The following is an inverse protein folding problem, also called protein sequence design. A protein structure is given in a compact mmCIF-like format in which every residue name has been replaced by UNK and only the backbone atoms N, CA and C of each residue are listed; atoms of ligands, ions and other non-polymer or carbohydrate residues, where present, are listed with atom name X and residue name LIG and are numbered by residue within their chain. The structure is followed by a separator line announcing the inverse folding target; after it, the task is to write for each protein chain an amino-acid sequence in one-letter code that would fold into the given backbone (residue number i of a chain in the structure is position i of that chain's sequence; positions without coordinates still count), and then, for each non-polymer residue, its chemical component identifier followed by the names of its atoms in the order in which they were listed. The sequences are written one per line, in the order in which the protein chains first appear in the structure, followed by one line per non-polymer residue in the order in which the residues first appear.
data_IF_358910967764
#
_entry.id   IF_358910967764
#
_cell.length_a   1.000
_cell.length_b   1.000
_cell.length_c   1.000
_cell.angle_alpha   90.00
_cell.angle_beta   90.00
_cell.angle_gamma   90.00
#
_symmetry.space_group_name_H-M   'P 1'
#
loop_
_entity.id
_entity.type
_entity.pdbx_description
1 polymer ?
#
# COMPACT_ATOMS: atom_id res chain seq x y z
N UNK A 1 -0.54 -29.63 -7.31
CA UNK A 1 -1.53 -28.97 -8.73
C UNK A 1 -2.22 -28.22 -7.72
N UNK A 2 -2.21 -27.22 -7.15
CA UNK A 2 -2.96 -26.65 -6.01
C UNK A 2 -3.72 -25.45 -7.24
N UNK A 3 -5.17 -26.18 -7.09
CA UNK A 3 -6.22 -25.18 -7.53
C UNK A 3 -6.32 -23.90 -6.68
N UNK A 4 -5.72 -23.29 -6.16
CA UNK A 4 -6.12 -21.49 -5.58
C UNK A 4 -6.54 -20.77 -7.17
N UNK A 5 -7.73 -20.86 -7.51
CA UNK A 5 -7.98 -19.97 -7.90
C UNK A 5 -7.68 -18.59 -7.87
N UNK A 6 -7.24 -17.65 -8.52
CA UNK A 6 -6.67 -16.50 -8.43
C UNK A 6 -8.14 -15.90 -8.16
N UNK A 7 -8.15 -14.57 -6.40
CA UNK A 7 -9.27 -14.20 -6.46
C UNK A 7 -9.73 -13.09 -7.67
N UNK A 8 -10.74 -13.07 -8.15
CA UNK A 8 -11.20 -12.16 -9.65
C UNK A 8 -11.27 -11.03 -8.68
N UNK A 9 -11.29 -10.41 -7.76
CA UNK A 9 -11.43 -9.33 -7.12
C UNK A 9 -10.75 -8.98 -6.57
N UNK A 10 -10.59 -7.66 -5.99
CA UNK A 10 -9.75 -6.74 -4.88
C UNK A 10 -10.32 -5.38 -4.82
N UNK A 11 -10.47 -5.44 -3.24
CA UNK A 11 -11.16 -4.07 -2.91
C UNK A 11 -10.12 -2.79 -2.06
N UNK A 12 -9.74 -2.23 -3.06
CA UNK A 12 -8.82 -1.04 -2.70
C UNK A 12 -10.03 0.04 -1.34
N UNK A 13 -9.31 0.53 -0.12
CA UNK A 13 -9.92 1.11 0.81
C UNK A 13 -8.70 2.13 1.04
N UNK A 14 -9.05 3.18 0.83
CA UNK A 14 -8.73 4.67 0.61
C UNK A 14 -9.24 5.20 2.20
N UNK A 15 -8.77 5.27 3.60
CA UNK A 15 -8.98 6.71 4.59
C UNK A 15 -8.20 7.49 5.04
N UNK A 16 -9.07 8.57 4.11
CA UNK A 16 -8.51 9.84 4.36
C UNK A 16 -8.70 10.68 5.24
N UNK A 17 -8.75 12.02 5.72
CA UNK A 17 -9.05 12.42 6.70
C UNK A 17 -10.38 12.99 6.79
N UNK A 18 -10.99 13.53 5.69
CA UNK A 18 -12.48 13.99 5.19
C UNK A 18 -12.96 12.97 4.20
N UNK A 19 -12.71 11.89 4.18
CA UNK A 19 -13.22 10.68 3.22
C UNK A 19 -12.37 9.42 3.52
N UNK A 20 -13.44 8.26 3.63
CA UNK A 20 -13.20 7.25 2.93
C UNK A 20 -13.82 6.08 1.81
N UNK A 21 -12.96 5.88 0.88
CA UNK A 21 -13.46 5.46 -0.42
C UNK A 21 -13.00 3.81 -0.66
N UNK A 22 -13.69 3.53 -1.16
CA UNK A 22 -13.75 2.13 -1.49
C UNK A 22 -13.86 1.67 -2.87
N UNK A 23 -13.27 0.78 -3.88
CA UNK A 23 -12.87 1.01 -5.40
C UNK A 23 -12.73 -1.04 -5.41
N UNK A 24 -14.18 -1.71 -6.03
CA UNK A 24 -14.30 -2.47 -6.36
C UNK A 24 -13.27 -3.07 -7.87
N UNK A 25 -12.75 -3.65 -7.81
CA UNK A 25 -11.75 -3.89 -9.07
C UNK A 25 -12.00 -6.02 -9.87
N UNK A 26 -12.37 -6.00 -10.70
CA UNK A 26 -12.42 -7.11 -11.09
C UNK A 26 -10.98 -7.30 -12.05
N UNK A 27 -10.34 -8.75 -11.78
CA UNK A 27 -8.86 -8.71 -12.61
C UNK A 27 -9.28 -10.36 -13.36
N UNK A 28 -10.94 -10.22 -13.85
CA UNK A 28 -10.96 -11.77 -14.63
C UNK A 28 -10.73 -11.86 -16.08
N UNK A 29 -10.60 -10.70 -16.86
CA UNK A 29 -10.18 -10.01 -17.77
C UNK A 29 -8.52 -9.79 -18.03
N UNK A 30 -7.74 -9.55 -18.87
CA UNK A 30 -6.35 -8.76 -19.20
C UNK A 30 -6.18 -7.76 -19.06
N UNK A 31 -6.63 -7.18 -19.14
CA UNK A 31 -7.73 -5.36 -17.86
C UNK A 31 -8.37 -5.35 -16.80
N UNK A 32 -7.82 -4.74 -16.17
CA UNK A 32 -8.40 -5.15 -14.36
C UNK A 32 -9.52 -3.46 -14.84
N UNK A 33 -10.99 -4.02 -14.34
CA UNK A 33 -12.15 -2.98 -14.31
C UNK A 33 -12.60 -2.74 -13.04
N UNK A 34 -12.49 -1.35 -12.91
CA UNK A 34 -13.53 -1.42 -12.10
C UNK A 34 -15.14 -1.04 -12.17
N UNK A 35 -15.30 -1.95 -11.02
CA UNK A 35 -16.74 -2.49 -10.94
C UNK A 35 -17.96 -1.85 -10.03
N UNK A 36 -17.05 -1.14 -9.09
CA UNK A 36 -17.72 -0.59 -7.97
C UNK A 36 -16.57 0.50 -7.17
N UNK A 37 -17.94 1.53 -6.38
CA UNK A 37 -17.28 2.59 -6.25
C UNK A 37 -17.92 2.85 -5.20
N UNK A 38 -17.26 3.50 -3.55
CA UNK A 38 -18.39 4.32 -2.90
C UNK A 38 -17.32 5.06 -2.45
N UNK A 39 -17.93 6.13 -1.82
CA UNK A 39 -17.19 7.68 -0.74
C UNK A 39 -18.20 7.85 -0.08
N UNK A 40 -17.15 7.80 1.50
CA UNK A 40 -18.24 8.28 2.73
C UNK A 40 -17.59 9.58 3.12
N UNK A 41 -18.23 10.50 3.44
CA UNK A 41 -17.46 11.53 4.12
C UNK A 41 -17.09 11.20 5.85
N UNK A 42 -16.67 11.71 6.00
CA UNK A 42 -15.93 11.27 7.52
C UNK A 42 -16.14 12.82 8.30
N UNK A 43 -16.70 12.41 9.48
CA UNK A 43 -16.97 13.94 10.39
C UNK A 43 -15.41 14.47 10.60
N UNK A 44 -15.86 15.81 10.83
CA UNK A 44 -14.59 16.49 10.89
C UNK A 44 -13.79 16.26 12.65
N UNK A 45 -12.63 16.60 12.64
CA UNK A 45 -12.13 15.70 13.51
C UNK A 45 -11.75 14.59 13.72
N UNK A 46 -12.97 13.37 12.93
CA UNK A 46 -12.43 12.10 12.91
C UNK A 46 -10.72 11.55 12.64
N UNK A 47 -10.20 11.97 12.00
CA UNK A 47 -8.54 11.66 11.68
C UNK A 47 -7.89 13.42 11.57
N UNK A 48 -6.85 13.77 12.80
CA UNK A 48 -6.25 14.64 12.44
C UNK A 48 -5.19 14.78 12.50
N UNK A 49 -4.51 15.34 11.11
CA UNK A 49 -3.33 15.32 10.79
C UNK A 49 -2.67 13.94 10.64
N UNK A 50 -3.54 13.44 10.14
CA UNK A 50 -2.93 11.44 10.20
C UNK A 50 -3.34 10.93 11.50
N UNK A 51 -3.78 11.05 12.40
CA UNK A 51 -4.13 10.61 13.59
C UNK A 51 -5.43 10.44 13.69
N UNK A 52 -5.84 9.29 14.06
CA UNK A 52 -7.33 8.80 14.77
C UNK A 52 -7.30 9.61 15.88
N UNK A 53 -8.37 10.45 16.07
CA UNK A 53 -9.15 11.24 16.97
C UNK A 53 -10.32 10.29 17.68
N UNK A 54 -11.08 9.76 16.88
CA UNK A 54 -12.27 8.66 17.16
C UNK A 54 -12.23 7.45 16.34
N UNK A 55 -11.75 6.16 16.82
CA UNK A 55 -11.75 4.96 15.82
C UNK A 55 -12.93 4.77 15.83
N UNK A 56 -14.03 4.44 16.60
CA UNK A 56 -15.39 4.20 16.52
C UNK A 56 -16.05 4.65 15.28
N UNK A 57 -15.96 5.88 15.55
CA UNK A 57 -16.70 6.49 14.35
C UNK A 57 -15.80 5.96 13.03
N UNK A 58 -14.74 6.22 12.82
CA UNK A 58 -13.93 5.92 11.71
C UNK A 58 -14.23 4.67 11.20
N UNK A 59 -14.27 3.30 12.59
CA UNK A 59 -14.22 2.01 12.26
C UNK A 59 -15.76 1.87 11.44
N UNK A 60 -16.73 2.97 12.08
CA UNK A 60 -18.49 2.68 11.47
C UNK A 60 -18.32 3.00 9.97
N UNK A 61 -18.09 4.23 9.82
CA UNK A 61 -17.74 4.82 8.30
C UNK A 61 -17.09 3.82 7.21
N UNK A 62 -15.86 2.82 7.59
CA UNK A 62 -15.60 1.72 6.86
C UNK A 62 -16.24 0.82 6.61
N UNK A 63 -16.73 0.36 7.83
CA UNK A 63 -18.08 -0.59 7.84
C UNK A 63 -19.00 -0.22 6.56
N UNK A 64 -20.09 0.61 7.18
CA UNK A 64 -21.35 1.58 5.54
C UNK A 64 -20.37 1.43 4.28
N UNK A 65 -19.29 2.22 4.44
CA UNK A 65 -18.70 2.25 2.95
C UNK A 65 -18.50 0.86 2.54
N UNK A 66 -18.07 -0.20 2.79
CA UNK A 66 -18.14 -1.84 2.34
C UNK A 66 -19.15 -1.73 2.06
N UNK A 67 -19.92 -2.26 3.02
CA UNK A 67 -21.68 -2.74 3.05
C UNK A 67 -21.96 -2.02 1.64
N UNK A 68 -21.89 -0.74 1.86
CA UNK A 68 -22.94 0.10 0.49
C UNK A 68 -22.31 -0.50 -0.85
N UNK A 69 -21.51 -1.14 -1.19
CA UNK A 69 -21.21 -2.01 -2.33
C UNK A 69 -21.04 -2.95 -2.42
N UNK A 70 -21.58 -3.49 -1.66
CA UNK A 70 -21.32 -5.32 -0.98
C UNK A 70 -19.86 -5.92 -1.57
N UNK A 71 -18.84 -5.27 -0.47
CA UNK A 71 -17.65 -5.87 -1.14
C UNK A 71 -17.12 -7.10 0.04
N UNK A 72 -16.11 -7.93 -0.86
CA UNK A 72 -15.78 -8.90 -0.10
C UNK A 72 -14.68 -8.34 0.68
N UNK A 73 -14.97 -8.36 2.50
CA UNK A 73 -13.93 -7.98 3.18
C UNK A 73 -12.41 -8.60 3.08
N UNK A 74 -12.89 -9.88 3.23
CA UNK A 74 -11.58 -10.45 2.76
C UNK A 74 -10.41 -10.42 1.84
N UNK A 75 -11.05 -9.54 0.81
CA UNK A 75 -9.85 -9.10 -0.53
C UNK A 75 -9.85 -7.64 -0.39
N UNK A 76 -9.67 -7.08 0.93
CA UNK A 76 -9.48 -5.70 1.18
C UNK A 76 -7.87 -5.21 1.01
N UNK A 77 -7.31 -4.45 0.34
CA UNK A 77 -5.94 -3.86 0.35
C UNK A 77 -6.20 -2.39 1.11
N UNK A 78 -5.32 -2.25 1.64
CA UNK A 78 -5.45 -1.35 2.59
C UNK A 78 -4.03 -0.09 2.35
N UNK A 79 -3.82 0.76 2.50
CA UNK A 79 -2.21 1.43 2.54
C UNK A 79 -1.42 2.48 3.95
N UNK A 80 -0.61 2.37 3.24
CA UNK A 80 -0.23 3.47 4.56
C UNK A 80 0.82 4.55 3.82
N UNK A 81 0.81 6.21 3.93
CA UNK A 81 1.14 6.80 3.95
C UNK A 81 2.29 7.99 4.78
N UNK A 82 2.49 8.94 3.85
CA UNK A 82 3.06 10.10 4.82
C UNK A 82 4.34 10.01 4.90
N UNK A 83 4.85 11.21 6.25
CA UNK A 83 6.08 10.98 6.78
C UNK A 83 6.89 9.65 7.07
N UNK A 84 6.19 8.85 7.70
CA UNK A 84 6.58 7.75 8.51
C UNK A 84 6.59 6.43 7.84
N UNK A 85 6.87 6.76 6.64
CA UNK A 85 6.88 5.66 5.58
C UNK A 85 8.13 6.47 4.50
N UNK A 86 9.32 5.77 4.52
CA UNK A 86 10.59 5.66 3.89
C UNK A 86 10.63 4.83 3.02
N UNK A 87 10.63 5.39 1.64
CA UNK A 87 11.31 4.81 0.57
C UNK A 87 12.56 5.11 -0.11
N UNK A 88 13.44 4.20 -0.17
CA UNK A 88 14.47 4.33 -1.14
C UNK A 88 15.17 3.22 -2.15
N UNK A 89 15.74 3.64 -2.88
CA UNK A 89 15.99 3.23 -3.84
C UNK A 89 17.99 2.81 -3.55
N UNK A 90 18.23 1.50 -3.25
CA UNK A 90 19.69 1.36 -2.59
C UNK A 90 20.46 0.28 -3.61
N UNK A 91 21.89 0.46 -3.94
CA UNK A 91 22.50 -0.62 -4.62
C UNK A 91 23.59 -1.11 -3.62
N UNK A 92 23.40 -2.57 -3.73
CA UNK A 92 24.25 -3.10 -2.63
C UNK A 92 25.06 -4.63 -3.05
N UNK A 93 25.62 -5.55 -2.97
CA UNK A 93 26.42 -6.56 -3.60
C UNK A 93 24.76 -7.57 -3.65
N UNK A 94 25.41 -8.20 -4.67
CA UNK A 94 23.98 -9.43 -5.06
C UNK A 94 24.45 -10.79 -4.49
N UNK A 95 23.05 -10.63 -3.80
CA UNK A 95 22.93 -12.32 -3.05
C UNK A 95 21.83 -13.08 -3.48
N UNK A 96 21.55 -14.06 -2.90
CA UNK A 96 20.50 -15.04 -2.64
C UNK A 96 19.32 -14.25 -2.12
N UNK A 97 18.54 -14.90 -2.91
CA UNK A 97 17.13 -14.53 -1.98
C UNK A 97 16.86 -14.97 -0.38
N UNK A 98 17.16 -15.94 -0.41
CA UNK A 98 17.46 -16.47 1.13
C UNK A 98 18.59 -15.15 2.66
N UNK A 99 19.07 -14.63 1.51
CA UNK A 99 20.50 -13.66 2.37
C UNK A 99 19.51 -12.42 2.22
N UNK A 100 19.45 -12.40 1.33
CA UNK A 100 18.71 -10.61 0.78
C UNK A 100 17.85 -10.36 2.42
N UNK A 101 16.71 -11.07 2.82
CA UNK A 101 16.04 -10.16 3.93
C UNK A 101 17.08 -9.73 5.21
N UNK A 102 17.97 -10.55 5.26
CA UNK A 102 19.55 -9.99 6.78
C UNK A 102 20.19 -8.65 6.05
N UNK A 103 20.31 -9.04 4.59
CA UNK A 103 21.45 -8.04 4.17
C UNK A 103 20.65 -6.57 4.21
N UNK A 104 19.39 -6.68 3.96
CA UNK A 104 18.26 -5.49 3.79
C UNK A 104 17.73 -5.01 5.30
N UNK A 105 18.10 -5.54 6.26
CA UNK A 105 18.01 -5.28 7.59
C UNK A 105 19.09 -4.54 7.95
N UNK A 106 20.33 -5.16 7.63
CA UNK A 106 21.33 -4.10 8.37
C UNK A 106 21.74 -3.00 6.96
N UNK A 107 21.52 -3.35 5.88
CA UNK A 107 21.00 -2.28 5.02
C UNK A 107 20.34 -0.73 5.29
N UNK A 108 19.14 -1.45 5.95
CA UNK A 108 18.21 -0.31 6.36
C UNK A 108 18.64 0.99 7.95
N UNK A 109 19.30 -0.03 8.09
CA UNK A 109 20.13 0.40 9.52
C UNK A 109 20.77 1.92 9.32
N UNK A 110 21.67 1.78 8.28
CA UNK A 110 21.99 3.08 7.31
C UNK A 110 21.23 4.01 6.82
N UNK A 111 19.80 3.72 6.43
CA UNK A 111 18.64 4.61 5.71
C UNK A 111 17.74 5.01 7.05
N UNK A 112 17.36 4.23 8.55
CA UNK A 112 16.43 4.44 9.35
C UNK A 112 16.82 4.71 10.14
N UNK A 113 16.24 5.74 11.24
CA UNK A 113 16.60 6.04 12.35
C UNK A 113 16.80 5.04 13.47
N UNK A 114 15.36 4.09 13.36
CA UNK A 114 15.38 2.88 14.61
C UNK A 114 14.58 1.86 13.86
N UNK A 115 15.14 1.03 13.06
CA UNK A 115 15.08 -0.22 12.36
C UNK A 115 14.21 -1.19 13.01
N UNK A 116 14.35 -1.30 14.14
CA UNK A 116 13.71 -1.96 15.28
C UNK A 116 11.83 -1.46 15.60
N UNK A 117 11.27 0.04 15.25
CA UNK A 117 10.16 0.04 14.90
C UNK A 117 9.60 0.22 14.14
N UNK A 118 10.38 -0.08 12.73
CA UNK A 118 9.71 -0.45 11.65
C UNK A 118 9.14 -1.27 11.16
N UNK A 119 8.11 -1.82 10.15
CA UNK A 119 7.74 -2.70 9.57
C UNK A 119 8.71 -2.39 8.34
N UNK A 120 9.48 -3.25 7.77
CA UNK A 120 10.78 -3.57 6.46
C UNK A 120 9.95 -4.47 5.74
N UNK A 121 10.06 -4.09 4.23
CA UNK A 121 9.79 -4.78 2.93
C UNK A 121 10.52 -4.43 1.94
N UNK A 122 11.44 -4.87 1.00
CA UNK A 122 12.21 -4.57 -0.16
C UNK A 122 11.92 -5.42 -1.35
N UNK A 123 11.98 -5.01 -2.44
CA UNK A 123 11.60 -5.32 -3.52
C UNK A 123 13.05 -5.31 -4.67
N UNK A 124 13.48 -6.43 -4.95
CA UNK A 124 15.18 -6.38 -6.19
C UNK A 124 14.46 -6.14 -7.55
N UNK A 125 15.33 -5.17 -8.11
CA UNK A 125 14.66 -4.27 -9.38
C UNK A 125 15.59 -4.70 -10.42
N UNK A 126 15.16 -5.50 -11.15
CA UNK A 126 15.59 -6.21 -12.53
C UNK A 126 16.05 -4.95 -13.01
N UNK A 127 17.59 -4.69 -13.26
CA UNK A 127 17.97 -3.08 -14.21
C UNK A 127 18.05 -4.06 -15.52
N UNK A 128 17.67 -3.86 -16.71
CA UNK A 128 17.59 -3.89 -17.58
C UNK A 128 19.06 -3.23 -18.40
N UNK A 129 20.30 -4.64 -18.80
CA UNK A 129 21.54 -3.82 -19.15
C UNK A 129 22.46 -3.15 -18.88
N UNK A 130 22.51 -2.88 -17.65
CA UNK A 130 23.95 -2.41 -16.87
C UNK A 130 24.06 -2.39 -15.43
N UNK A 131 23.45 -3.54 -14.67
CA UNK A 131 23.80 -3.83 -13.48
C UNK A 131 25.13 -4.60 -13.54
N UNK A 132 26.30 -4.28 -12.90
CA UNK A 132 27.41 -5.57 -12.51
C UNK A 132 26.76 -6.48 -12.06
N UNK A 133 27.15 -7.96 -12.47
CA UNK A 133 27.01 -8.91 -12.08
C UNK A 133 27.03 -9.41 -10.80
N UNK A 134 27.54 -8.08 -10.28
CA UNK A 134 28.08 -8.29 -8.07
C UNK A 134 27.01 -7.74 -7.66
N UNK A 135 26.30 -6.81 -8.53
CA UNK A 135 25.51 -5.40 -7.42
C UNK A 135 23.73 -5.66 -7.67
N UNK A 136 23.21 -5.59 -7.08
CA UNK A 136 21.49 -5.18 -7.47
C UNK A 136 20.96 -4.10 -6.81
N UNK A 137 20.40 -4.11 -7.63
CA UNK A 137 19.34 -2.31 -7.23
C UNK A 137 17.76 -2.87 -6.57
N UNK A 138 18.19 -2.62 -5.20
CA UNK A 138 16.81 -2.70 -4.60
C UNK A 138 16.31 -1.59 -4.12
N UNK A 139 14.47 -1.38 -3.90
CA UNK A 139 13.54 -0.62 -3.34
C UNK A 139 13.36 -0.81 -2.37
N UNK A 140 13.78 -0.59 -1.18
CA UNK A 140 13.78 -0.40 0.10
C UNK A 140 12.19 0.38 0.49
N UNK A 141 11.71 -0.20 1.65
CA UNK A 141 10.12 0.39 2.08
C UNK A 141 10.37 0.34 3.44
N UNK A 142 10.32 0.99 4.10
CA UNK A 142 9.93 0.84 5.81
C UNK A 142 8.91 2.29 6.23
N UNK A 143 8.01 1.72 6.82
CA UNK A 143 6.85 2.15 7.94
C UNK A 143 7.06 2.09 9.33
N UNK A 144 6.64 2.94 10.10
CA UNK A 144 6.48 2.78 11.31
C UNK A 144 5.62 2.09 12.00
N UNK A 145 6.07 1.03 12.86
CA UNK A 145 5.28 -0.28 13.42
C UNK A 145 4.22 0.40 13.89
N UNK A 146 4.11 1.41 14.62
CA UNK A 146 2.63 1.95 15.56
C UNK A 146 1.86 2.48 14.05
N UNK A 147 2.15 3.17 13.29
CA UNK A 147 1.38 3.40 12.28
C UNK A 147 0.22 2.24 11.27
N UNK A 148 1.20 1.23 11.28
CA UNK A 148 0.80 0.07 10.55
C UNK A 148 -0.50 -0.49 11.07
N UNK A 149 0.26 -1.12 12.69
CA UNK A 149 -0.60 -1.70 13.74
C UNK A 149 -2.10 -0.77 14.32
N UNK A 150 -1.91 0.71 14.07
CA UNK A 150 -3.12 1.33 14.25
C UNK A 150 -3.60 1.55 13.12
N UNK A 151 -3.50 1.50 11.93
CA UNK A 151 -4.45 1.13 10.75
C UNK A 151 -5.53 -0.71 10.88
N UNK A 152 -4.22 -1.14 10.93
CA UNK A 152 -4.77 -2.57 11.35
C UNK A 152 -5.86 -2.52 12.16
N UNK A 153 -5.76 -2.15 13.60
CA UNK A 153 -6.68 -2.10 14.98
C UNK A 153 -7.83 -1.75 13.95
N UNK A 154 -8.26 -0.20 13.45
CA UNK A 154 -9.48 0.35 12.95
C UNK A 154 -9.72 -0.64 12.18
N UNK A 155 -9.21 -0.76 11.10
CA UNK A 155 -9.80 -1.87 10.12
C UNK A 155 -10.22 -3.45 10.70
N UNK A 156 -9.77 -3.97 12.28
CA UNK A 156 -10.17 -4.77 12.46
C UNK A 156 -11.52 -4.50 13.59
N UNK A 157 -11.31 -3.44 13.77
CA UNK A 157 -13.17 -3.10 14.48
C UNK A 157 -13.94 -2.57 13.35
N UNK A 158 -13.64 -2.78 12.44
CA UNK A 158 -14.53 -2.80 11.13
C UNK A 158 -14.96 -4.17 10.71
N UNK A 159 -14.45 -5.34 11.29
CA UNK A 159 -14.42 -6.64 11.08
C UNK A 159 -13.79 -6.47 9.43
N UNK A 160 -12.90 -5.91 9.57
CA UNK A 160 -11.88 -6.27 8.34
C UNK A 160 -10.68 -6.81 8.49
N UNK A 161 -10.23 -7.66 7.48
CA UNK A 161 -8.77 -8.73 7.79
C UNK A 161 -8.36 -8.06 6.22
N UNK A 162 -6.88 -7.53 6.19
CA UNK A 162 -6.84 -6.77 5.06
C UNK A 162 -5.54 -7.31 4.10
N UNK A 163 -6.53 -8.30 3.22
CA UNK A 163 -5.57 -8.82 2.26
C UNK A 163 -3.87 -8.67 2.32
N UNK A 164 -3.47 -7.21 2.01
CA UNK A 164 -2.28 -6.85 2.01
C UNK A 164 -2.45 -4.97 2.62
N UNK A 165 -1.66 -4.75 3.05
CA UNK A 165 -0.98 -3.52 3.68
C UNK A 165 0.14 -3.11 2.41
N UNK A 166 -0.49 -1.80 1.21
CA UNK A 166 0.48 -1.19 0.52
C UNK A 166 1.09 0.36 0.94
N UNK A 167 1.39 0.36 0.03
CA UNK A 167 1.83 2.09 0.22
C UNK A 167 1.04 3.36 -0.73
N UNK A 168 0.62 3.88 0.15
CA UNK A 168 -0.20 5.19 -1.33
C UNK A 168 0.35 5.60 -2.00
N UNK A 169 1.61 5.62 -2.06
CA UNK A 169 2.71 6.38 -3.78
C UNK A 169 2.44 5.18 -4.51
N UNK A 170 2.29 3.70 -4.16
CA UNK A 170 2.50 2.54 -5.01
C UNK A 170 1.04 2.49 -6.07
N UNK A 171 0.20 2.59 -4.98
CA UNK A 171 -0.96 2.53 -5.20
C UNK A 171 -1.86 3.95 -6.28
N UNK A 172 -1.10 4.93 -6.05
CA UNK A 172 -1.44 6.20 -7.05
C UNK A 172 -0.36 6.10 -8.39
N UNK A 173 1.05 4.95 -8.14
CA UNK A 173 1.96 5.57 -9.58
C UNK A 173 1.23 3.77 -10.28
N UNK A 174 0.60 2.42 -9.56
CA UNK A 174 -0.11 1.35 -10.30
C UNK A 174 -1.14 2.03 -10.69
N UNK A 175 -2.04 2.56 -10.13
CA UNK A 175 -3.26 3.43 -10.50
C UNK A 175 -2.83 3.98 -12.21
N UNK A 176 -2.10 4.79 -12.28
CA UNK A 176 -1.52 5.43 -13.19
C UNK A 176 -0.94 4.79 -14.67
N UNK A 177 -0.17 4.07 -14.02
CA UNK A 177 0.61 2.99 -15.09
C UNK A 177 -0.33 1.90 -16.11
N UNK A 178 -1.56 1.69 -14.93
CA UNK A 178 -2.57 1.32 -16.02
C UNK A 178 -3.30 1.87 -16.96
N UNK A 179 -3.67 3.34 -16.65
CA UNK A 179 -4.66 3.90 -17.61
C UNK A 179 -3.95 4.77 -18.02
N UNK A 180 -2.75 5.46 -17.73
CA UNK A 180 -1.70 6.09 -18.68
C UNK A 180 -0.53 5.72 -19.58
N UNK A 181 -0.49 4.51 -20.11
CA UNK A 181 1.16 3.65 -19.76
C UNK A 181 1.84 4.23 -21.06
N UNK A 182 1.24 5.13 -21.94
CA UNK A 182 2.12 6.17 -22.94
C UNK A 182 2.55 7.10 -22.33
N UNK A 183 2.26 8.01 -21.26
CA UNK A 183 2.94 8.68 -20.56
C UNK A 183 4.13 7.95 -19.47
N UNK A 184 4.41 6.69 -19.52
CA UNK A 184 5.55 6.09 -18.71
C UNK A 184 6.71 6.20 -20.40
N UNK A 185 6.80 6.49 -20.44
CA UNK A 185 8.20 6.87 -21.26
C UNK A 185 9.03 8.18 -21.70
N UNK A 186 8.70 8.89 -19.85
CA UNK A 186 8.95 10.03 -19.69
C UNK A 186 9.11 10.17 -17.95
N UNK A 187 9.56 11.28 -17.48
CA UNK A 187 9.48 11.84 -16.08
C UNK A 187 8.03 12.48 -15.42
N UNK A 188 7.15 11.71 -14.87
CA UNK A 188 5.99 12.17 -14.39
C UNK A 188 6.14 12.30 -13.02
N UNK A 189 5.59 13.70 -12.40
CA UNK A 189 5.02 13.61 -11.54
C UNK A 189 3.58 13.46 -11.18
N UNK A 190 3.01 12.97 -10.06
CA UNK A 190 2.05 12.50 -9.29
C UNK A 190 1.57 13.48 -8.04
N UNK A 191 0.98 14.08 -8.30
CA UNK A 191 0.66 14.94 -6.62
C UNK A 191 -0.93 15.04 -6.29
N UNK A 192 -0.92 14.19 -4.70
CA UNK A 192 -2.40 14.06 -4.57
C UNK A 192 -1.87 14.99 -3.08
N UNK A 193 -3.00 15.95 -3.30
CA UNK A 193 -3.63 17.15 -2.35
C UNK A 193 -4.42 16.47 -1.60
N UNK A 194 -4.82 15.73 -0.67
CA UNK A 194 -5.50 15.58 0.13
C UNK A 194 -6.36 16.62 1.02
N UNK A 195 -7.11 16.40 1.86
CA UNK A 195 -8.16 17.16 3.03
C UNK A 195 -7.37 17.55 3.77
#
# INVERSE_FOLDING_TARGET
MGLFGRKKTTVGLDIGSGLVKVAVVDHSKSTPELVKVAITPLPDDAIVEGEVMDPHVVSDVIRATIEAVDANTKAVVAAVGGRDVIIKRIKTERVKEQQARELMRWEAEQHVPDVDSVELDFQILEENGSASRDEMSVLLVAAKRDLVEAKLRILSEAGITPMSMDVDAFALHNAFEVNYPSAMSGAVGLVNIGH
#
